data_IF_639784489353
#
_entry.id   IF_639784489353
#
_cell.length_a   1.000
_cell.length_b   1.000
_cell.length_c   1.000
_cell.angle_alpha   90.00
_cell.angle_beta   90.00
_cell.angle_gamma   90.00
#
_symmetry.space_group_name_H-M   'P 1'
#
loop_
_entity.id
_entity.type
_entity.pdbx_description
1 polymer ?
#
# COMPACT_ATOMS: atom_id res chain seq x y z
N UNK A 1 15.53 -10.11 -3.55
CA UNK A 1 14.59 -11.08 -2.10
C UNK A 1 14.90 -12.55 -2.09
N UNK A 2 15.59 -12.60 -1.63
CA UNK A 2 15.46 -14.46 -1.44
C UNK A 2 14.14 -14.94 -0.60
N UNK A 3 12.98 -14.85 -0.97
CA UNK A 3 11.77 -15.59 0.11
C UNK A 3 12.36 -16.89 0.80
N UNK A 4 13.33 -16.41 2.21
CA UNK A 4 13.10 -17.81 2.88
C UNK A 4 12.28 -18.78 2.78
N UNK A 5 12.28 -19.96 2.62
CA UNK A 5 10.84 -20.70 2.42
C UNK A 5 10.82 -21.05 3.61
N UNK A 6 9.51 -20.71 3.84
CA UNK A 6 9.11 -20.70 5.43
C UNK A 6 8.28 -22.00 5.52
N UNK A 7 8.22 -22.94 6.85
CA UNK A 7 7.70 -24.14 7.51
C UNK A 7 5.98 -23.60 8.19
N UNK A 8 5.87 -22.02 8.01
CA UNK A 8 4.95 -21.67 9.17
C UNK A 8 3.83 -20.86 8.20
N UNK A 9 2.72 -21.58 8.35
CA UNK A 9 1.47 -21.02 8.33
C UNK A 9 0.49 -20.10 8.84
N UNK A 10 -0.22 -19.24 8.41
CA UNK A 10 -1.55 -18.83 9.22
C UNK A 10 -2.76 -18.75 8.64
N UNK A 11 -3.79 -19.52 9.50
CA UNK A 11 -4.82 -19.88 8.78
C UNK A 11 -5.94 -18.77 9.37
N UNK A 12 -6.50 -18.41 8.96
CA UNK A 12 -8.05 -17.44 9.65
C UNK A 12 -9.21 -17.51 8.90
N UNK A 13 -10.65 -17.46 10.02
CA UNK A 13 -11.50 -17.71 10.06
C UNK A 13 -11.74 -19.34 10.12
N UNK A 14 -11.33 -19.78 11.37
CA UNK A 14 -12.08 -20.89 11.90
C UNK A 14 -12.44 -20.63 13.14
N UNK A 15 -13.02 -20.93 13.68
CA UNK A 15 -14.07 -21.21 15.08
C UNK A 15 -13.11 -21.90 15.83
N UNK A 16 -13.25 -21.15 17.02
CA UNK A 16 -12.41 -21.90 18.02
C UNK A 16 -12.95 -22.72 18.82
N UNK A 17 -14.03 -23.20 18.22
CA UNK A 17 -15.47 -24.47 19.70
C UNK A 17 -14.62 -25.52 19.18
N UNK A 18 -13.84 -25.94 18.28
CA UNK A 18 -13.60 -27.13 16.95
C UNK A 18 -12.27 -27.30 17.51
N UNK A 19 -11.72 -28.70 18.20
CA UNK A 19 -10.87 -29.07 18.22
C UNK A 19 -9.55 -28.77 17.08
N UNK A 20 -8.58 -28.40 17.02
CA UNK A 20 -7.86 -27.61 16.39
C UNK A 20 -6.79 -29.01 15.43
N UNK A 21 -6.81 -29.95 15.89
CA UNK A 21 -5.61 -31.00 15.82
C UNK A 21 -6.92 -32.36 14.89
N UNK A 22 -7.99 -32.11 15.47
CA UNK A 22 -9.19 -32.84 14.66
C UNK A 22 -10.03 -31.73 13.17
N UNK A 23 -9.66 -30.90 13.49
CA UNK A 23 -9.76 -30.09 12.36
C UNK A 23 -8.69 -30.14 11.45
N UNK A 24 -7.42 -30.21 11.73
CA UNK A 24 -6.79 -30.17 10.50
C UNK A 24 -6.16 -31.61 10.11
N UNK A 25 -6.63 -32.44 10.73
CA UNK A 25 -7.08 -33.92 10.37
C UNK A 25 -7.77 -33.94 9.44
N UNK A 26 -9.15 -33.55 9.72
CA UNK A 26 -9.80 -33.67 8.54
C UNK A 26 -9.81 -32.60 7.15
N UNK A 27 -8.87 -31.79 7.50
CA UNK A 27 -8.90 -30.71 6.33
C UNK A 27 -7.59 -31.82 5.46
N UNK A 28 -6.63 -32.08 6.09
CA UNK A 28 -5.73 -32.86 5.45
C UNK A 28 -6.30 -33.76 4.92
N UNK A 29 -7.24 -34.77 5.49
CA UNK A 29 -7.93 -36.37 4.75
C UNK A 29 -8.54 -35.73 3.73
N UNK A 30 -9.26 -34.87 3.50
CA UNK A 30 -10.13 -34.40 2.67
C UNK A 30 -9.35 -33.28 1.07
N UNK A 31 -8.24 -33.16 1.65
CA UNK A 31 -6.95 -32.40 0.95
C UNK A 31 -6.25 -33.58 0.42
N UNK A 32 -6.31 -35.04 0.73
CA UNK A 32 -5.10 -35.97 0.66
C UNK A 32 -4.02 -35.43 0.90
N UNK A 33 -3.63 -34.95 2.04
CA UNK A 33 -2.37 -34.33 2.36
C UNK A 33 -1.91 -35.43 3.18
N UNK A 34 -0.25 -35.49 3.14
CA UNK A 34 0.04 -36.54 3.76
C UNK A 34 0.95 -36.07 4.75
N UNK A 35 1.50 -34.88 4.61
CA UNK A 35 2.13 -33.88 5.66
C UNK A 35 1.41 -33.82 6.91
N UNK A 36 2.19 -33.74 7.84
CA UNK A 36 1.31 -33.84 9.38
C UNK A 36 1.62 -32.24 10.05
N UNK A 37 1.19 -31.20 10.46
CA UNK A 37 1.56 -30.26 11.08
C UNK A 37 2.26 -31.01 12.29
N UNK A 38 3.14 -30.11 12.74
CA UNK A 38 3.95 -30.60 13.42
C UNK A 38 3.68 -29.91 15.23
N UNK A 39 3.07 -28.35 14.94
CA UNK A 39 2.58 -27.41 16.22
C UNK A 39 1.33 -26.52 14.96
N UNK A 40 0.41 -26.49 16.36
CA UNK A 40 -0.89 -25.86 16.41
C UNK A 40 -0.62 -25.04 17.23
N UNK A 41 -1.14 -23.34 16.99
CA UNK A 41 -0.93 -22.59 18.00
C UNK A 41 -1.82 -21.33 17.75
N UNK A 42 -2.65 -21.02 18.72
CA UNK A 42 -3.28 -19.59 18.74
C UNK A 42 -2.54 -18.23 19.07
N UNK A 43 -2.72 -17.62 18.02
CA UNK A 43 -1.91 -16.16 18.12
C UNK A 43 -3.07 -15.24 18.12
N UNK A 44 -2.55 -13.95 18.37
CA UNK A 44 -3.33 -12.44 18.64
C UNK A 44 -4.14 -12.99 20.18
N UNK A 45 -4.66 -11.49 20.57
CA UNK A 45 -5.68 -11.56 21.66
C UNK A 45 -6.79 -11.73 21.43
N UNK A 46 -7.32 -12.40 22.09
CA UNK A 46 -9.07 -12.36 21.98
C UNK A 46 -9.55 -11.19 21.54
N UNK A 47 -9.83 -11.08 20.54
CA UNK A 47 -11.08 -9.30 20.25
C UNK A 47 -12.62 -10.14 20.09
N UNK A 48 -13.52 -9.30 20.58
CA UNK A 48 -15.17 -9.60 20.42
C UNK A 48 -15.58 -9.79 19.58
N UNK A 49 -16.02 -10.51 18.99
CA UNK A 49 -16.67 -11.06 17.58
C UNK A 49 -15.39 -11.58 16.75
N UNK A 50 -14.31 -11.85 17.06
CA UNK A 50 -13.01 -12.07 15.81
C UNK A 50 -12.74 -13.43 16.23
N UNK A 51 -12.05 -14.83 15.66
CA UNK A 51 -11.57 -15.49 15.96
C UNK A 51 -10.24 -15.49 15.88
N UNK A 52 -9.41 -15.97 16.46
CA UNK A 52 -8.02 -15.85 16.79
C UNK A 52 -7.16 -17.09 15.59
N UNK A 53 -6.23 -16.12 14.83
CA UNK A 53 -5.40 -16.86 14.02
C UNK A 53 -4.57 -18.08 14.45
N UNK A 54 -4.78 -19.09 13.67
CA UNK A 54 -4.20 -20.04 13.95
C UNK A 54 -3.20 -20.19 13.35
N UNK A 55 -1.70 -20.50 14.25
CA UNK A 55 -0.54 -20.67 13.87
C UNK A 55 -0.63 -22.31 13.45
N UNK A 56 0.09 -22.54 12.63
CA UNK A 56 0.39 -23.91 11.92
C UNK A 56 1.84 -24.09 11.29
N UNK A 57 2.98 -25.07 12.23
CA UNK A 57 3.67 -25.25 11.99
C UNK A 57 3.89 -26.65 11.33
N UNK A 58 4.92 -26.33 9.93
CA UNK A 58 5.57 -28.07 9.57
C UNK A 58 6.72 -28.20 9.59
N UNK A 59 7.38 -29.76 9.30
CA UNK A 59 8.99 -29.89 10.04
C UNK A 59 9.75 -29.40 8.42
N UNK A 60 8.86 -29.33 7.31
CA UNK A 60 9.90 -28.29 6.37
C UNK A 60 9.09 -27.33 5.65
N UNK A 61 9.84 -26.00 5.50
CA UNK A 61 8.96 -25.10 4.24
C UNK A 61 8.39 -25.74 3.03
N UNK A 62 8.91 -26.90 2.31
CA UNK A 62 8.11 -27.82 1.52
C UNK A 62 6.70 -28.05 1.62
N UNK A 63 6.62 -28.44 2.87
CA UNK A 63 5.03 -29.26 3.26
C UNK A 63 4.31 -28.36 3.38
N UNK A 64 4.50 -26.77 4.41
CA UNK A 64 3.90 -25.84 4.35
C UNK A 64 3.29 -25.26 2.71
N UNK A 65 4.31 -25.40 1.77
CA UNK A 65 4.16 -24.73 0.39
C UNK A 65 3.28 -25.82 -0.16
N UNK A 66 3.02 -27.15 -0.20
CA UNK A 66 2.33 -28.07 -0.58
C UNK A 66 0.90 -27.85 -0.17
N UNK A 67 1.16 -27.85 1.27
CA UNK A 67 -0.08 -27.43 1.98
C UNK A 67 -1.18 -26.80 1.19
N UNK A 68 -0.46 -25.18 1.36
CA UNK A 68 -1.11 -23.85 0.83
C UNK A 68 -1.45 -24.23 -0.63
N UNK A 69 -0.37 -24.37 -1.16
CA UNK A 69 -0.79 -24.88 -2.98
C UNK A 69 -2.08 -25.60 -3.66
N UNK A 70 -1.86 -26.78 -2.58
CA UNK A 70 -3.35 -28.12 -2.65
C UNK A 70 -4.43 -27.22 -1.91
N UNK A 71 -4.37 -26.13 -0.83
CA UNK A 71 -5.93 -25.87 -0.50
C UNK A 71 -5.99 -24.88 -1.32
N UNK A 72 -5.53 -23.74 -2.05
CA UNK A 72 -6.24 -22.54 -2.88
C UNK A 72 -6.76 -23.09 -4.14
N UNK A 73 -5.91 -25.12 -4.55
CA UNK A 73 -6.18 -25.34 -5.64
C UNK A 73 -7.90 -25.94 -5.86
N UNK A 74 -8.30 -27.00 -4.00
CA UNK A 74 -9.00 -27.53 -3.67
C UNK A 74 -10.14 -26.62 -3.52
N UNK A 75 -10.20 -25.82 -2.54
CA UNK A 75 -10.70 -24.31 -1.56
C UNK A 75 -11.86 -24.26 -2.77
N UNK A 76 -10.91 -23.93 -3.99
CA UNK A 76 -12.10 -22.84 -4.55
C UNK A 76 -13.33 -23.82 -5.49
N UNK A 77 -12.85 -25.37 -5.71
CA UNK A 77 -13.54 -26.15 -6.40
C UNK A 77 -14.60 -27.22 -5.60
N UNK A 78 -14.40 -27.61 -4.34
CA UNK A 78 -15.03 -28.28 -3.43
C UNK A 78 -15.46 -27.73 -2.44
N UNK A 79 -16.96 -27.57 -2.67
CA UNK A 79 -18.12 -27.51 -0.98
C UNK A 79 -17.87 -28.02 0.05
N UNK A 80 -17.01 -28.92 0.22
CA UNK A 80 -17.20 -29.57 1.48
C UNK A 80 -15.50 -29.43 2.30
N UNK A 81 -14.67 -28.69 1.25
CA UNK A 81 -13.71 -27.86 2.01
C UNK A 81 -13.94 -26.43 2.84
N UNK A 82 -13.61 -26.26 3.95
CA UNK A 82 -13.87 -24.92 4.61
C UNK A 82 -13.52 -23.79 4.12
N UNK A 83 -14.26 -22.87 3.78
CA UNK A 83 -13.75 -21.64 3.62
C UNK A 83 -13.01 -20.72 4.28
N UNK A 84 -11.68 -21.16 4.73
CA UNK A 84 -10.57 -20.49 5.76
C UNK A 84 -9.94 -20.00 4.76
N UNK A 85 -8.93 -18.82 5.12
CA UNK A 85 -7.85 -18.10 4.51
C UNK A 85 -6.47 -19.00 5.12
N UNK A 86 -5.48 -19.51 4.23
CA UNK A 86 -3.99 -20.04 4.28
C UNK A 86 -2.91 -18.68 3.63
N UNK A 87 -2.28 -18.63 4.61
CA UNK A 87 -1.40 -17.38 4.36
C UNK A 87 0.04 -17.73 5.03
N UNK A 88 1.19 -17.65 4.31
CA UNK A 88 2.49 -17.90 5.12
C UNK A 88 2.60 -16.81 6.17
N UNK A 89 2.94 -17.49 7.59
CA UNK A 89 3.20 -16.10 8.58
C UNK A 89 4.62 -15.41 8.31
N UNK A 90 4.71 -14.30 8.75
CA UNK A 90 5.19 -12.87 8.83
C UNK A 90 5.92 -13.14 9.67
N UNK A 91 7.03 -12.58 9.93
CA UNK A 91 7.72 -12.01 10.87
C UNK A 91 7.30 -10.80 11.36
N UNK A 92 8.17 -9.87 12.67
CA UNK A 92 7.24 -8.86 12.98
C UNK A 92 7.88 -7.59 11.50
N UNK A 93 8.96 -7.98 10.92
CA UNK A 93 9.47 -6.96 9.87
C UNK A 93 8.64 -6.85 9.09
N UNK A 94 8.15 -8.26 7.92
CA UNK A 94 7.53 -8.00 7.10
C UNK A 94 6.23 -8.21 7.27
N UNK A 95 5.48 -8.01 8.42
CA UNK A 95 4.04 -7.61 8.82
C UNK A 95 4.02 -6.18 8.88
N UNK A 96 5.18 -5.53 9.90
CA UNK A 96 5.05 -3.96 9.14
C UNK A 96 5.13 -3.60 7.48
N UNK A 97 6.19 -4.13 6.93
CA UNK A 97 6.51 -4.24 5.84
C UNK A 97 5.00 -4.28 4.51
N UNK A 98 4.28 -5.46 5.12
CA UNK A 98 2.78 -5.76 4.37
C UNK A 98 1.96 -4.38 4.47
N UNK A 99 1.75 -4.39 6.35
CA UNK A 99 1.10 -3.26 6.48
C UNK A 99 1.18 -1.91 6.11
N UNK A 100 2.59 -1.01 5.54
CA UNK A 100 3.05 -0.10 4.78
C UNK A 100 2.56 -0.35 3.57
N UNK A 101 3.16 -1.41 2.86
CA UNK A 101 2.28 -2.10 1.07
C UNK A 101 1.04 -1.71 1.31
N UNK A 102 0.31 -2.21 1.85
CA UNK A 102 -1.68 -2.42 2.18
C UNK A 102 -1.85 -0.63 2.47
N UNK A 103 -1.35 -0.20 3.03
CA UNK A 103 -1.62 1.50 3.23
C UNK A 103 -1.89 2.01 2.10
N UNK A 104 -0.53 1.74 1.30
CA UNK A 104 -0.05 2.61 0.26
C UNK A 104 -1.30 2.56 -0.45
N UNK A 105 -1.03 0.82 -1.08
CA UNK A 105 -2.13 0.30 -2.23
C UNK A 105 -3.94 1.06 -1.90
N UNK A 106 -3.91 1.24 -0.53
CA UNK A 106 -5.59 1.37 -0.26
C UNK A 106 -5.60 3.01 -0.77
N UNK A 107 -4.29 3.93 -0.44
CA UNK A 107 -4.81 5.18 -0.99
C UNK A 107 -4.12 5.74 -2.14
N UNK A 108 -3.57 5.02 -3.29
CA UNK A 108 -3.16 4.83 -4.41
C UNK A 108 -4.29 4.89 -5.27
N UNK A 109 -5.18 3.41 -4.46
CA UNK A 109 -6.46 2.76 -5.16
C UNK A 109 -7.84 3.89 -5.34
N UNK A 110 -7.43 4.66 -4.15
CA UNK A 110 -8.66 5.98 -3.98
C UNK A 110 -8.38 7.17 -4.77
N UNK A 111 -7.26 7.49 -5.00
CA UNK A 111 -6.95 8.19 -5.86
C UNK A 111 -7.42 7.74 -7.17
N UNK A 112 -6.99 6.53 -8.17
CA UNK A 112 -7.38 6.24 -8.95
C UNK A 112 -8.93 6.34 -9.32
N UNK A 113 -9.36 6.03 -8.32
CA UNK A 113 -11.03 5.66 -8.38
C UNK A 113 -11.35 7.25 -8.70
N UNK A 114 -11.13 8.01 -7.38
CA UNK A 114 -11.42 9.33 -7.61
C UNK A 114 -11.23 9.98 -9.19
N UNK A 115 -10.56 9.87 -9.95
CA UNK A 115 -9.91 10.34 -11.41
C UNK A 115 -10.56 10.12 -11.74
N UNK A 116 -10.79 8.68 -11.89
CA UNK A 116 -11.72 8.26 -13.24
C UNK A 116 -13.24 8.43 -12.63
N UNK A 117 -13.81 7.98 -11.65
CA UNK A 117 -15.37 8.75 -11.23
C UNK A 117 -15.73 10.22 -11.24
N UNK A 118 -15.06 11.33 -11.63
CA UNK A 118 -15.17 12.73 -11.03
C UNK A 118 -14.93 13.09 -12.68
N UNK A 119 -14.22 12.06 -13.71
CA UNK A 119 -13.58 12.19 -15.41
C UNK A 119 -12.75 13.79 -14.95
N UNK A 120 -11.51 13.53 -14.14
CA UNK A 120 -10.85 14.37 -13.80
C UNK A 120 -9.31 14.89 -14.65
N UNK A 121 -8.97 15.42 -15.59
CA UNK A 121 -8.34 15.58 -16.54
C UNK A 121 -7.10 16.42 -15.33
N UNK A 122 -7.16 17.27 -14.41
CA UNK A 122 -5.62 17.61 -13.55
C UNK A 122 -6.45 17.33 -12.12
N UNK A 123 -5.46 16.45 -11.36
CA UNK A 123 -5.23 16.53 -10.17
C UNK A 123 -4.46 17.00 -9.57
N UNK A 124 -4.35 18.21 -8.99
CA UNK A 124 -3.38 18.98 -7.93
C UNK A 124 -3.15 17.50 -6.54
N UNK A 125 -1.84 17.67 -6.58
CA UNK A 125 -1.40 16.82 -5.14
C UNK A 125 -0.04 17.38 -4.05
N UNK A 126 -0.08 17.62 -2.74
CA UNK A 126 0.70 18.24 -2.00
C UNK A 126 0.92 17.13 -1.17
N UNK A 127 1.72 16.96 0.11
CA UNK A 127 2.27 16.01 0.64
C UNK A 127 2.60 15.06 -0.20
N UNK A 128 3.33 14.62 -1.45
CA UNK A 128 3.16 13.26 -2.36
C UNK A 128 3.66 12.19 -1.68
N UNK A 129 5.00 12.76 -0.53
CA UNK A 129 5.51 11.78 -0.21
C UNK A 129 6.84 10.95 -1.17
N UNK A 130 6.57 10.80 -2.32
CA UNK A 130 7.37 10.40 -3.06
C UNK A 130 8.85 10.42 -3.48
N UNK A 131 9.49 9.38 -3.22
CA UNK A 131 11.01 9.65 -3.74
C UNK A 131 11.40 8.84 -5.07
N UNK A 132 12.38 9.17 -5.56
CA UNK A 132 13.37 8.46 -6.70
C UNK A 132 12.89 6.94 -6.38
N UNK A 133 12.41 5.90 -7.30
CA UNK A 133 12.08 4.60 -7.34
C UNK A 133 10.83 4.43 -6.95
N UNK A 134 9.90 5.51 -6.60
CA UNK A 134 8.47 5.04 -6.11
C UNK A 134 7.69 5.12 -7.39
N UNK A 135 8.21 4.88 -8.60
CA UNK A 135 7.52 5.12 -9.88
C UNK A 135 6.37 4.12 -9.95
N UNK A 136 6.72 2.20 -9.36
CA UNK A 136 5.87 1.47 -9.43
C UNK A 136 4.48 1.91 -8.53
N UNK A 137 4.40 2.60 -7.47
CA UNK A 137 3.41 3.10 -6.69
C UNK A 137 2.69 4.35 -7.61
N UNK A 138 3.89 5.02 -8.27
CA UNK A 138 2.95 6.32 -9.03
C UNK A 138 1.82 5.42 -10.16
N UNK A 139 2.83 4.65 -10.86
CA UNK A 139 2.16 3.93 -12.12
C UNK A 139 0.63 3.34 -10.96
N UNK A 140 0.74 2.45 -10.37
CA UNK A 140 -0.43 2.09 -9.93
C UNK A 140 -1.69 3.19 -9.17
N UNK A 141 -1.01 4.27 -8.60
CA UNK A 141 -1.86 5.49 -8.55
C UNK A 141 -2.74 5.85 -10.17
N UNK A 142 -2.02 6.13 -10.96
CA UNK A 142 -2.46 6.62 -12.47
C UNK A 142 -3.66 5.65 -13.30
N UNK A 143 -4.34 6.02 -13.31
CA UNK A 143 -4.97 5.44 -14.20
C UNK A 143 -4.58 5.18 -15.82
N UNK A 144 -5.16 4.47 -16.37
CA UNK A 144 -4.54 4.28 -17.70
C UNK A 144 -4.49 5.80 -19.12
N UNK A 145 -3.44 6.11 -19.58
CA UNK A 145 -3.23 7.81 -20.12
C UNK A 145 -3.28 9.05 -19.19
N UNK A 146 -2.91 8.82 -18.35
CA UNK A 146 -2.51 9.58 -16.74
C UNK A 146 -1.21 9.73 -16.80
N UNK A 147 -0.20 10.29 -16.36
CA UNK A 147 0.97 10.78 -15.84
C UNK A 147 0.85 11.54 -14.73
N UNK A 148 2.42 10.93 -14.11
CA UNK A 148 2.66 12.22 -12.77
C UNK A 148 3.60 13.19 -13.35
N UNK A 149 3.34 14.22 -12.66
CA UNK A 149 4.63 15.23 -13.23
C UNK A 149 4.52 15.67 -11.19
N UNK A 150 6.01 15.84 -10.87
CA UNK A 150 6.09 16.20 -9.31
C UNK A 150 7.34 16.89 -9.55
N UNK A 151 7.47 17.64 -8.37
CA UNK A 151 8.66 17.56 -7.59
C UNK A 151 8.91 16.90 -6.20
N UNK A 152 10.19 15.79 -6.27
CA UNK A 152 10.11 15.37 -4.80
C UNK A 152 11.00 16.43 -3.67
N UNK A 153 10.88 15.85 -2.61
CA UNK A 153 11.68 16.60 -1.93
C UNK A 153 13.53 16.31 -2.29
N UNK A 154 14.13 16.72 -2.36
CA UNK A 154 15.51 16.69 -1.86
C UNK A 154 15.74 15.92 -0.90
N UNK A 155 16.49 14.33 -0.78
CA UNK A 155 16.80 13.55 0.41
C UNK A 155 17.93 14.27 1.28
N UNK A 156 18.73 15.96 0.70
CA UNK A 156 19.99 16.44 1.50
C UNK A 156 18.90 17.67 2.30
N UNK A 157 18.22 17.58 2.32
CA UNK A 157 17.20 18.03 3.46
C UNK A 157 16.81 17.31 4.27
N UNK A 158 17.95 17.66 5.43
CA UNK A 158 17.08 16.39 6.60
C UNK A 158 15.51 16.26 7.27
N UNK A 159 14.92 16.17 6.62
CA UNK A 159 13.25 16.76 6.75
C UNK A 159 12.24 15.54 6.26
N UNK A 160 11.96 15.75 7.10
CA UNK A 160 10.44 14.56 7.15
C UNK A 160 9.08 14.66 6.14
N UNK A 161 8.70 14.29 5.59
CA UNK A 161 7.88 14.74 4.19
C UNK A 161 7.66 15.88 3.12
N UNK A 162 7.02 16.33 2.79
CA UNK A 162 6.50 17.05 1.45
C UNK A 162 6.57 16.32 0.04
N UNK A 163 6.71 17.34 -0.85
CA UNK A 163 6.46 16.78 -2.70
C UNK A 163 5.10 17.50 -2.81
N UNK A 164 5.26 18.01 -4.23
CA UNK A 164 4.06 18.33 -4.29
C UNK A 164 3.98 18.06 -6.39
N UNK A 165 2.55 17.84 -6.69
CA UNK A 165 3.00 17.34 -8.11
C UNK A 165 1.39 17.62 -8.54
N UNK A 166 1.10 17.18 -10.09
CA UNK A 166 -0.26 17.24 -10.75
C UNK A 166 -0.09 15.50 -11.25
N UNK A 167 -1.01 15.09 -11.20
CA UNK A 167 -1.79 13.85 -12.18
C UNK A 167 -2.51 14.03 -13.35
N UNK A 168 -2.12 14.16 -14.51
CA UNK A 168 -2.41 14.90 -16.03
C UNK A 168 -2.33 13.58 -16.83
N UNK A 169 -3.94 14.18 -17.38
CA UNK A 169 -4.30 13.25 -18.18
C UNK A 169 -3.69 13.54 -19.94
N UNK A 170 -3.60 12.53 -20.68
CA UNK A 170 -2.51 12.24 -21.00
C UNK A 170 -2.43 13.20 -22.84
N UNK A 171 -2.04 14.09 -23.78
CA UNK A 171 -2.33 14.50 -24.40
C UNK A 171 -2.74 16.16 -24.57
N UNK A 172 -2.66 16.75 -22.99
CA UNK A 172 -2.57 18.17 -22.18
C UNK A 172 -1.17 18.97 -22.76
N UNK A 173 -1.07 19.65 -23.51
CA UNK A 173 -0.04 20.12 -24.05
C UNK A 173 0.51 21.48 -22.64
N UNK A 174 1.80 20.94 -21.75
CA UNK A 174 1.73 21.57 -20.43
C UNK A 174 3.49 22.00 -20.37
N UNK A 175 3.50 22.75 -19.66
CA UNK A 175 5.04 22.98 -19.19
C UNK A 175 4.84 23.28 -17.73
N UNK A 176 6.10 22.60 -17.29
CA UNK A 176 6.16 22.63 -15.50
C UNK A 176 6.95 23.39 -15.06
N UNK A 177 6.95 24.38 -14.33
CA UNK A 177 7.73 25.09 -13.57
C UNK A 177 7.97 24.61 -12.32
N UNK A 178 9.19 24.80 -11.44
CA UNK A 178 9.62 24.27 -10.24
C UNK A 178 9.98 25.21 -9.58
N UNK A 179 9.82 25.54 -8.36
CA UNK A 179 9.71 26.85 -7.57
C UNK A 179 9.99 26.06 -5.77
N UNK A 180 11.41 26.77 -5.67
CA UNK A 180 12.27 26.35 -4.80
C UNK A 180 12.25 27.55 -3.55
N UNK A 181 11.31 27.59 -2.78
CA UNK A 181 11.27 28.59 -1.44
C UNK A 181 11.74 27.65 -0.43
N UNK A 182 12.48 28.65 1.12
CA UNK A 182 12.68 28.25 2.17
C UNK A 182 11.50 27.78 3.36
N UNK A 183 10.30 28.54 2.60
CA UNK A 183 9.29 28.33 3.55
C UNK A 183 8.29 27.33 2.99
N UNK A 184 7.92 27.08 1.55
CA UNK A 184 7.26 26.39 0.82
C UNK A 184 7.56 25.40 -0.32
N UNK A 185 6.98 24.87 -1.17
CA UNK A 185 6.83 23.84 -2.18
C UNK A 185 6.27 24.39 -3.14
N UNK A 186 6.46 24.54 -4.38
CA UNK A 186 5.60 24.99 -5.13
C UNK A 186 5.84 24.35 -6.50
N UNK A 187 4.69 23.71 -7.48
CA UNK A 187 5.33 23.47 -8.81
C UNK A 187 4.01 24.30 -9.74
N UNK A 188 4.28 24.86 -10.72
CA UNK A 188 3.38 25.16 -11.92
C UNK A 188 3.05 24.68 -13.08
N UNK A 189 1.82 24.34 -13.31
CA UNK A 189 1.36 23.79 -14.62
C UNK A 189 1.05 24.89 -15.58
N UNK A 190 1.73 25.31 -16.77
CA UNK A 190 1.37 25.94 -17.73
C UNK A 190 0.71 25.45 -18.87
N UNK A 191 -0.83 25.40 -18.98
CA UNK A 191 -1.32 25.01 -20.03
C UNK A 191 -0.84 25.84 -21.50
N UNK A 192 -0.32 25.30 -22.77
CA UNK A 192 0.04 26.07 -23.82
C UNK A 192 -0.96 26.11 -24.98
N UNK A 193 -1.64 25.49 -25.32
CA UNK A 193 -3.12 25.60 -25.97
C UNK A 193 -3.25 26.87 -26.33
N UNK A 194 -4.65 26.88 -27.63
CA UNK A 194 -5.49 27.75 -27.50
C UNK A 194 -6.24 28.77 -25.99
N UNK A 195 -6.25 27.78 -24.62
CA UNK A 195 -6.90 28.22 -23.80
C UNK A 195 -5.64 28.09 -22.69
N UNK A 196 -4.86 29.60 -22.68
CA UNK A 196 -4.22 29.41 -21.40
C UNK A 196 -4.50 29.22 -20.15
N UNK A 197 -4.09 28.51 -19.53
CA UNK A 197 -4.43 28.11 -17.75
C UNK A 197 -3.09 28.17 -17.31
N UNK A 198 -2.89 28.51 -16.09
CA UNK A 198 -1.43 28.68 -15.07
C UNK A 198 -2.12 28.02 -13.55
N UNK A 199 -1.69 26.45 -13.77
CA UNK A 199 -2.32 25.91 -11.99
C UNK A 199 -1.21 25.59 -11.22
N UNK A 200 -1.17 26.32 -10.38
CA UNK A 200 -0.04 26.05 -9.45
C UNK A 200 0.19 25.51 -7.96
N UNK A 201 0.18 24.48 -7.67
CA UNK A 201 -0.23 23.62 -6.23
C UNK A 201 1.23 24.33 -5.35
N UNK A 202 0.69 24.32 -4.15
CA UNK A 202 1.65 25.37 -3.29
C UNK A 202 1.38 23.97 -1.89
N UNK A 203 2.65 23.30 -1.52
CA UNK A 203 2.62 23.24 0.03
C UNK A 203 3.37 23.72 0.89
N UNK A 204 2.40 23.97 2.12
CA UNK A 204 3.32 24.95 3.47
C UNK A 204 3.34 23.89 4.48
N UNK A 205 4.20 23.18 5.22
CA UNK A 205 4.16 22.44 6.21
C UNK A 205 3.59 23.76 7.55
N UNK A 206 2.54 22.94 8.11
CA UNK A 206 1.62 23.65 9.26
C UNK A 206 2.78 24.39 10.14
N UNK A 207 2.57 25.70 10.97
CA UNK A 207 3.77 26.19 12.12
C UNK A 207 3.55 24.95 13.50
N UNK A 208 4.64 24.87 13.02
CA UNK A 208 5.39 24.09 14.76
C UNK A 208 6.38 24.62 15.41
N UNK A 209 6.47 24.45 16.94
CA UNK A 209 8.02 24.83 17.22
C UNK A 209 9.10 24.06 16.78
N UNK A 210 8.61 22.92 15.81
CA UNK A 210 9.64 22.73 15.15
C UNK A 210 10.59 23.23 13.42
N UNK A 211 9.73 24.15 13.11
CA UNK A 211 9.81 24.48 11.73
C UNK A 211 9.97 26.17 11.95
N UNK A 212 9.75 26.44 13.25
CA UNK A 212 9.74 27.99 13.20
C UNK A 212 8.77 28.95 12.17
N UNK A 213 7.65 28.08 11.88
CA UNK A 213 6.72 29.11 10.84
C UNK A 213 5.80 29.59 11.09
N UNK A 214 5.46 30.87 11.10
CA UNK A 214 4.37 31.79 11.60
C UNK A 214 3.25 31.47 10.13
N UNK A 215 1.78 31.92 10.75
CA UNK A 215 0.73 32.24 9.87
C UNK A 215 1.29 33.20 8.58
N UNK A 216 1.69 34.17 8.85
CA UNK A 216 2.50 35.55 8.64
C UNK A 216 3.13 35.60 7.29
N UNK A 217 4.51 34.49 7.31
CA UNK A 217 5.14 34.23 6.36
C UNK A 217 4.85 34.16 4.94
N UNK A 218 3.79 34.47 4.74
CA UNK A 218 3.30 34.41 2.85
C UNK A 218 3.34 36.35 2.37
N UNK A 219 4.99 36.14 2.57
CA UNK A 219 5.14 37.42 1.61
C UNK A 219 5.30 37.10 0.03
N UNK A 220 4.92 38.37 -0.44
CA UNK A 220 4.46 37.88 -1.85
C UNK A 220 5.92 37.77 -2.54
N UNK A 221 5.77 36.60 -3.68
CA UNK A 221 6.55 36.47 -5.06
C UNK A 221 5.95 38.49 -5.56
N UNK A 222 7.21 39.21 -5.71
CA UNK A 222 7.34 39.86 -6.90
C UNK A 222 7.85 38.80 -8.04
N UNK A 223 6.69 38.79 -9.07
CA UNK A 223 7.33 38.96 -10.16
C UNK A 223 8.57 39.86 -10.78
N UNK A 224 9.61 39.55 -11.13
CA UNK A 224 10.26 40.14 -12.07
C UNK A 224 10.44 39.88 -13.60
#
# INVERSE_FOLDING_TARGET
>A
MKTGYKSELMISNIDEKNNEMEFMDDLRNKMQIDSKPKELKRIEKKLTGRDRLLKVSFSTPFDARAFRAKYNKMGMANADIPSIRVRHARNKEEQLQFEKAAKIKLQTGRIREMIVDADLHILACTETWFKDGDEPIIDDMCPPSFNFVGQHRPEKKDTRGGGVGFVLKSGLITKTAVHNYSTFEALTLRMTWNNRATITVVYRSPPSSENGFSTTDLHECRSE
#
